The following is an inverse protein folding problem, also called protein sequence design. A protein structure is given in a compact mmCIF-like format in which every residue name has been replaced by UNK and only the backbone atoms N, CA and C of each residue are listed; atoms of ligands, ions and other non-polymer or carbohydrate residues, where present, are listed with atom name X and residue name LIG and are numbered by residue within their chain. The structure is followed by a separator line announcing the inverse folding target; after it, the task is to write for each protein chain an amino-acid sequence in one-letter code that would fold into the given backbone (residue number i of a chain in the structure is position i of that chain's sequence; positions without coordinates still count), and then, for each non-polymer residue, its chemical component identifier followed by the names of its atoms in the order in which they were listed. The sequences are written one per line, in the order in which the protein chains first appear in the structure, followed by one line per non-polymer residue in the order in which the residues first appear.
data_IF_528775182624
#
_entry.id   IF_528775182624
#
_cell.length_a   1.000
_cell.length_b   1.000
_cell.length_c   1.000
_cell.angle_alpha   90.00
_cell.angle_beta   90.00
_cell.angle_gamma   90.00
#
_symmetry.space_group_name_H-M   'P 1'
#
loop_
_entity.id
_entity.type
_entity.pdbx_description
1 polymer ?
#
# COMPACT_ATOMS: atom_id res chain seq x y z
N UNK A 1 -1.99 4.02 -15.57
CA UNK A 1 -1.84 3.07 -15.28
C UNK A 1 -2.12 2.53 -16.55
N UNK A 2 -0.91 1.20 -17.12
CA UNK A 2 -1.47 0.49 -18.70
C UNK A 2 -1.42 -1.41 -17.67
N UNK A 3 -2.62 -1.81 -17.52
CA UNK A 3 -3.70 -3.15 -17.24
C UNK A 3 -2.85 -3.93 -18.72
N UNK A 4 -2.09 -4.73 -18.45
CA UNK A 4 -1.85 -6.30 -19.51
C UNK A 4 -2.39 -7.44 -18.89
N UNK A 5 -2.96 -7.98 -19.68
CA UNK A 5 -3.68 -9.63 -19.43
C UNK A 5 -2.82 -10.34 -20.13
N UNK A 6 -2.22 -11.76 -19.50
CA UNK A 6 -1.62 -12.51 -20.29
C UNK A 6 -2.72 -13.57 -20.07
N UNK A 7 -3.75 -14.30 -21.48
CA UNK A 7 -4.11 -15.03 -21.71
C UNK A 7 -3.57 -16.44 -21.15
N UNK A 8 -2.62 -16.41 -21.44
CA UNK A 8 -1.86 -17.85 -21.96
C UNK A 8 -1.04 -17.82 -20.36
N UNK A 9 -0.75 -17.46 -19.48
CA UNK A 9 -0.43 -17.59 -18.03
C UNK A 9 -1.29 -17.46 -16.99
N UNK A 10 -2.32 -17.18 -17.32
CA UNK A 10 -3.40 -16.47 -16.48
C UNK A 10 -3.05 -15.25 -15.40
N UNK A 11 -2.16 -14.56 -16.10
CA UNK A 11 -1.64 -13.43 -14.83
C UNK A 11 -1.94 -11.86 -15.13
N UNK A 12 -2.61 -11.31 -14.49
CA UNK A 12 -2.59 -9.64 -14.67
C UNK A 12 -1.41 -8.65 -14.10
N UNK A 13 -1.00 -8.07 -15.45
CA UNK A 13 0.47 -7.36 -14.93
C UNK A 13 -0.24 -5.98 -14.89
N UNK A 14 0.05 -5.50 -13.96
CA UNK A 14 -0.31 -3.88 -13.17
C UNK A 14 1.31 -2.79 -13.64
N UNK A 15 1.27 -2.27 -14.87
CA UNK A 15 2.23 -0.76 -14.86
C UNK A 15 1.70 0.63 -14.48
N UNK A 16 2.53 0.70 -12.83
CA UNK A 16 1.53 1.66 -12.16
C UNK A 16 3.00 2.42 -11.38
N UNK A 17 2.79 3.75 -10.92
CA UNK A 17 3.69 4.14 -9.33
C UNK A 17 3.51 3.81 -8.40
N UNK A 18 2.44 2.91 -8.21
CA UNK A 18 2.03 2.85 -6.79
C UNK A 18 3.37 1.59 -6.00
N UNK A 19 4.20 1.12 -6.53
CA UNK A 19 5.27 0.20 -5.93
C UNK A 19 6.46 1.11 -5.59
N UNK A 20 6.28 2.35 -6.35
CA UNK A 20 7.58 2.85 -6.14
C UNK A 20 7.14 4.22 -5.25
N UNK A 21 6.17 5.21 -5.30
CA UNK A 21 5.45 5.34 -4.56
C UNK A 21 5.05 5.29 -2.87
N UNK A 22 5.07 3.68 -3.11
CA UNK A 22 5.24 3.08 -1.46
C UNK A 22 6.92 2.68 -1.16
N UNK A 23 7.38 2.35 -2.00
CA UNK A 23 8.91 2.36 -1.79
C UNK A 23 9.56 3.43 -0.60
N UNK A 24 9.10 4.97 -1.79
CA UNK A 24 9.20 5.80 -1.13
C UNK A 24 8.78 6.00 0.06
N UNK A 25 7.80 5.94 0.19
CA UNK A 25 7.44 5.94 1.84
C UNK A 25 8.16 5.30 2.76
N UNK A 26 8.21 3.95 2.82
CA UNK A 26 9.11 2.77 3.55
C UNK A 26 10.43 3.42 3.91
N UNK A 27 10.92 3.91 2.93
CA UNK A 27 12.41 3.96 3.25
C UNK A 27 12.01 5.46 3.87
N UNK A 28 11.54 6.69 3.26
CA UNK A 28 11.40 7.54 4.74
C UNK A 28 11.12 7.38 5.74
N UNK A 29 9.94 6.27 6.20
CA UNK A 29 10.00 6.29 7.27
C UNK A 29 11.22 5.37 8.14
N UNK A 30 11.83 4.59 7.37
CA UNK A 30 13.43 3.71 7.61
C UNK A 30 14.21 4.98 7.90
N UNK A 31 14.68 5.66 7.54
CA UNK A 31 15.61 6.89 7.77
C UNK A 31 14.10 8.03 8.90
N UNK A 32 13.72 8.06 9.28
CA UNK A 32 13.01 8.82 10.56
C UNK A 32 13.12 7.57 11.61
N UNK A 33 13.11 6.91 11.68
CA UNK A 33 13.38 5.50 12.68
C UNK A 33 15.27 5.49 12.97
N UNK A 34 15.95 5.31 12.04
CA UNK A 34 17.15 5.42 12.22
C UNK A 34 17.54 6.71 12.74
N UNK A 35 17.51 8.13 12.83
CA UNK A 35 17.50 9.44 12.59
C UNK A 35 16.67 9.30 14.42
N UNK A 36 15.30 9.07 14.46
CA UNK A 36 15.30 9.23 16.07
C UNK A 36 16.00 7.67 16.90
N UNK A 37 16.22 6.78 16.34
CA UNK A 37 16.94 5.87 17.15
C UNK A 37 19.05 6.37 17.53
N UNK A 38 19.32 7.01 16.67
CA UNK A 38 20.51 7.77 16.73
C UNK A 38 19.80 8.94 17.75
N UNK A 39 19.00 10.00 17.74
CA UNK A 39 18.98 10.91 18.30
C UNK A 39 18.64 10.43 20.19
N UNK A 40 17.61 9.42 20.64
CA UNK A 40 17.84 8.91 21.38
C UNK A 40 18.68 8.43 21.81
N UNK A 41 19.66 7.99 21.52
CA UNK A 41 20.94 7.38 21.97
C UNK A 41 21.73 8.29 22.63
N UNK A 42 22.13 10.04 22.18
CA UNK A 42 22.69 10.78 22.69
C UNK A 42 21.75 11.77 23.51
N UNK A 43 20.28 11.66 23.90
CA UNK A 43 20.23 13.12 24.46
C UNK A 43 19.64 11.98 25.83
N UNK A 44 19.82 13.18 26.38
CA UNK A 44 19.80 12.53 28.30
C UNK A 44 18.40 12.85 28.34
N UNK A 45 17.89 11.46 28.78
CA UNK A 45 16.12 11.51 29.64
C UNK A 45 16.00 12.49 30.49
N UNK A 46 16.68 12.64 31.92
CA UNK A 46 16.53 13.53 32.55
C UNK A 46 16.72 14.98 32.57
N UNK A 47 17.12 15.54 31.61
CA UNK A 47 17.24 16.87 30.96
C UNK A 47 16.34 16.93 30.06
N UNK A 48 15.54 16.16 29.17
CA UNK A 48 15.04 16.04 27.63
C UNK A 48 13.54 15.21 28.25
N UNK A 49 12.95 14.92 28.85
CA UNK A 49 12.21 13.83 29.17
C UNK A 49 10.92 14.21 27.91
N UNK A 50 10.03 15.63 28.19
CA UNK A 50 9.11 15.43 26.94
C UNK A 50 9.73 15.25 25.73
N UNK A 51 10.76 16.17 25.15
CA UNK A 51 11.49 15.69 23.88
C UNK A 51 11.68 13.97 23.82
N UNK A 52 12.36 13.29 24.53
CA UNK A 52 12.72 12.05 24.39
C UNK A 52 11.13 11.08 24.13
N UNK A 53 10.17 11.47 25.66
CA UNK A 53 9.26 10.59 24.53
C UNK A 53 8.64 10.88 23.45
N UNK A 54 8.26 12.02 23.12
CA UNK A 54 8.54 12.85 21.94
C UNK A 54 8.83 12.09 20.39
N UNK A 55 9.94 11.50 20.79
CA UNK A 55 11.08 10.73 19.80
C UNK A 55 10.83 9.34 19.80
N UNK A 56 10.15 8.68 20.82
CA UNK A 56 9.88 7.47 20.88
C UNK A 56 8.81 7.07 20.35
N UNK A 57 7.59 7.83 21.09
CA UNK A 57 6.10 7.76 20.13
C UNK A 57 6.36 7.83 18.66
N UNK A 58 7.11 8.74 17.93
CA UNK A 58 7.35 9.08 16.27
C UNK A 58 8.29 7.67 16.30
N UNK A 59 8.81 7.28 16.66
CA UNK A 59 9.66 6.07 16.02
C UNK A 59 8.72 4.85 15.87
N UNK A 60 8.21 4.69 17.22
CA UNK A 60 6.77 3.60 17.44
C UNK A 60 5.81 3.89 16.41
N UNK A 61 5.46 5.03 16.07
CA UNK A 61 4.68 5.16 14.83
C UNK A 61 5.29 5.00 13.53
N UNK A 62 6.56 5.24 12.74
CA UNK A 62 7.18 4.89 11.73
C UNK A 62 7.34 3.26 11.96
N UNK A 63 7.84 2.87 12.84
CA UNK A 63 8.25 1.23 13.32
C UNK A 63 6.96 0.79 12.27
N UNK A 64 5.56 1.10 13.38
CA UNK A 64 4.02 0.15 12.98
C UNK A 64 3.90 0.94 11.56
N UNK A 65 4.19 2.21 10.93
CA UNK A 65 3.55 2.28 9.49
C UNK A 65 4.72 1.32 8.30
N UNK A 66 5.59 1.07 8.75
CA UNK A 66 6.46 0.36 8.07
C UNK A 66 5.57 -1.10 7.76
N UNK A 67 5.79 -1.53 9.44
CA UNK A 67 4.83 -2.80 9.12
C UNK A 67 3.59 -3.46 8.87
N UNK A 68 2.87 -2.28 9.22
CA UNK A 68 1.20 -2.09 8.24
C UNK A 68 1.71 -2.28 6.66
N UNK A 69 2.80 -1.83 5.88
CA UNK A 69 2.89 -1.75 4.73
C UNK A 69 3.11 -3.21 4.20
N UNK A 70 4.20 -3.56 5.08
CA UNK A 70 4.48 -5.18 4.48
C UNK A 70 3.66 -5.97 4.71
N UNK A 71 2.45 -5.84 5.75
CA UNK A 71 1.50 -7.21 6.29
C UNK A 71 0.56 -6.94 5.83
N UNK A 72 -0.15 -5.93 5.61
CA UNK A 72 -1.19 -5.37 4.95
C UNK A 72 -1.92 -4.90 3.31
N UNK A 73 -0.46 -4.41 2.94
CA UNK A 73 -0.51 -4.12 1.41
C UNK A 73 0.39 -4.92 0.67
N UNK A 74 -0.06 -5.20 -0.46
CA UNK A 74 0.99 -5.69 -1.67
C UNK A 74 1.24 -4.41 -3.06
N UNK A 75 2.40 -4.63 -3.88
CA UNK A 75 2.86 -3.47 -4.32
C UNK A 75 3.89 -4.41 -5.67
N UNK A 76 3.59 -5.70 -5.72
CA UNK A 76 3.86 -6.39 -6.41
C UNK A 76 3.26 -5.74 -8.25
N UNK A 77 3.57 -6.15 -9.35
CA UNK A 77 3.53 -6.05 -10.61
C UNK A 77 2.76 -6.73 -11.82
N UNK A 78 2.95 -7.98 -11.03
CA UNK A 78 2.30 -8.85 -11.26
C UNK A 78 1.77 -9.92 -11.08
N UNK A 79 0.39 -9.87 -10.64
CA UNK A 79 -0.11 -10.93 -10.06
C UNK A 79 -0.99 -12.37 -10.76
N UNK A 80 -1.06 -13.41 -10.72
CA UNK A 80 -1.81 -14.70 -10.85
C UNK A 80 -3.06 -14.72 -10.57
N UNK A 81 -3.55 -14.82 -11.51
CA UNK A 81 -5.61 -14.96 -11.16
C UNK A 81 -5.93 -15.69 -10.18
N UNK A 82 -5.14 -16.89 -9.65
CA UNK A 82 -4.90 -18.05 -8.83
C UNK A 82 -4.97 -17.18 -7.31
N UNK A 83 -3.95 -16.29 -7.07
CA UNK A 83 -3.93 -15.36 -6.07
C UNK A 83 -4.90 -14.24 -5.83
N UNK A 84 -5.71 -14.12 -6.66
CA UNK A 84 -6.63 -13.02 -6.52
C UNK A 84 -7.77 -13.78 -5.92
N UNK A 85 -8.37 -13.11 -4.88
CA UNK A 85 -9.41 -13.39 -4.12
C UNK A 85 -10.67 -12.39 -4.80
N UNK A 86 -10.35 -11.38 -5.14
CA UNK A 86 -11.46 -10.46 -5.85
C UNK A 86 -11.38 -9.04 -6.27
N UNK A 87 -12.53 -8.69 -6.20
CA UNK A 87 -11.97 -7.03 -6.70
C UNK A 87 -12.79 -6.39 -5.10
N UNK A 88 -12.67 -5.44 -4.56
CA UNK A 88 -12.67 -4.57 -3.27
C UNK A 88 -12.79 -3.29 -3.40
N UNK A 89 -14.14 -2.64 -3.26
CA UNK A 89 -14.35 -1.17 -3.66
C UNK A 89 -14.63 -0.74 -2.44
N UNK A 90 -13.96 0.70 -1.72
CA UNK A 90 -14.09 1.44 -0.55
C UNK A 90 -14.67 2.80 -0.42
N UNK A 91 -15.37 3.38 0.00
CA UNK A 91 -15.09 4.87 0.24
C UNK A 91 -14.39 5.07 1.37
N UNK A 92 -12.92 5.77 0.45
CA UNK A 92 -12.11 6.56 2.22
C UNK A 92 -12.05 7.74 1.51
N UNK A 93 -11.88 8.68 2.20
CA UNK A 93 -12.21 10.06 2.35
C UNK A 93 -12.88 10.75 1.31
N UNK A 94 -14.40 10.50 1.10
CA UNK A 94 -15.43 10.86 0.08
C UNK A 94 -15.26 10.17 -1.31
N UNK A 95 -13.81 9.30 -1.57
CA UNK A 95 -13.40 8.91 -3.22
C UNK A 95 -13.41 7.46 -2.65
N UNK A 96 -14.72 7.15 -3.86
CA UNK A 96 -14.53 5.60 -4.34
C UNK A 96 -12.71 5.40 -4.51
N UNK A 97 -12.39 4.00 -4.16
CA UNK A 97 -10.79 3.22 -4.05
C UNK A 97 -11.28 1.97 -4.51
N UNK A 98 -10.47 1.66 -5.87
CA UNK A 98 -10.49 -0.09 -5.89
C UNK A 98 -9.83 -0.68 -5.30
N UNK A 99 -9.52 -1.91 -4.88
CA UNK A 99 -8.59 -2.91 -4.24
C UNK A 99 -8.53 -4.13 -4.72
N UNK A 100 -7.77 -4.71 -5.70
CA UNK A 100 -7.46 -6.43 -5.53
C UNK A 100 -7.11 -6.88 -4.07
N UNK A 101 -8.22 -7.65 -3.27
CA UNK A 101 -8.17 -8.37 -2.50
C UNK A 101 -7.53 -9.95 -2.76
N UNK A 102 -6.54 -10.18 -2.08
CA UNK A 102 -5.31 -11.20 -2.26
C UNK A 102 -5.69 -12.42 -1.65
N UNK A 103 -5.79 -13.37 -1.84
CA UNK A 103 -5.91 -14.88 -1.17
C UNK A 103 -5.09 -14.80 0.27
N UNK A 104 -4.22 -14.25 0.23
CA UNK A 104 -2.85 -13.60 1.44
C UNK A 104 -3.61 -12.46 2.54
N UNK A 105 -5.15 -12.59 2.19
CA UNK A 105 -5.26 -11.01 3.10
C UNK A 105 -4.97 -9.75 3.25
N UNK A 106 -3.99 -9.49 2.22
CA UNK A 106 -3.33 -8.33 1.47
C UNK A 106 -4.02 -7.55 0.29
N UNK A 107 -4.22 -6.54 0.44
CA UNK A 107 -4.82 -5.77 -0.77
C UNK A 107 -3.81 -4.91 -1.55
N UNK A 108 -3.45 -4.83 -2.86
CA UNK A 108 -3.43 -4.16 -4.18
C UNK A 108 -4.42 -2.92 -4.00
N UNK A 109 -3.46 -1.71 -3.92
CA UNK A 109 -4.17 -0.96 -4.12
C UNK A 109 -3.94 -0.18 -5.52
N UNK A 110 -5.26 0.10 -6.63
CA UNK A 110 -5.06 1.34 -7.51
C UNK A 110 -4.53 2.80 -7.60
N UNK A 111 -4.03 3.25 -8.39
CA UNK A 111 -4.04 4.83 -8.24
C UNK A 111 -5.42 5.20 -8.19
N UNK A 112 -5.16 6.25 -7.58
CA UNK A 112 -6.41 7.47 -7.26
C UNK A 112 -7.44 7.78 -8.80
N UNK A 113 -8.35 7.20 -8.78
CA UNK A 113 -9.15 7.37 -9.92
C UNK A 113 -9.68 8.70 -9.80
N UNK A 114 -10.13 9.42 -10.31
CA UNK A 114 -10.35 11.06 -10.63
C UNK A 114 -11.73 11.10 -10.54
N UNK A 115 -12.08 10.00 -11.81
CA UNK A 115 -13.70 10.55 -12.80
C UNK A 115 -14.50 8.57 -12.16
N UNK A 116 -15.77 8.72 -11.63
CA UNK A 116 -16.70 7.78 -11.67
C UNK A 116 -16.57 7.09 -12.99
N UNK A 117 -16.90 7.40 -14.02
CA UNK A 117 -16.56 6.74 -15.33
C UNK A 117 -15.02 5.75 -15.38
N UNK A 118 -14.25 6.16 -14.90
CA UNK A 118 -12.73 5.57 -14.58
C UNK A 118 -12.83 4.63 -13.94
N UNK A 119 -13.66 4.51 -12.78
CA UNK A 119 -13.82 3.44 -11.61
C UNK A 119 -14.44 2.64 -12.25
N UNK A 120 -15.46 2.65 -13.10
CA UNK A 120 -16.82 1.87 -13.60
C UNK A 120 -15.55 0.86 -15.09
N UNK A 121 -15.31 1.91 -15.72
CA UNK A 121 -14.27 0.82 -16.28
C UNK A 121 -13.47 0.73 -15.99
N UNK A 122 -12.41 0.29 -15.08
CA UNK A 122 -11.82 -0.65 -14.16
C UNK A 122 -12.12 -1.22 -13.71
N UNK A 123 -13.71 -1.52 -13.19
CA UNK A 123 -14.25 -2.37 -12.78
C UNK A 123 -15.01 -3.44 -13.49
N UNK A 124 -15.15 -2.91 -15.17
CA UNK A 124 -15.81 -3.51 -16.33
C UNK A 124 -14.42 -4.37 -16.83
N UNK A 125 -13.30 -3.52 -16.96
CA UNK A 125 -11.89 -4.42 -17.55
C UNK A 125 -11.42 -5.08 -16.76
N UNK A 126 -11.65 -5.06 -15.14
CA UNK A 126 -11.09 -5.87 -14.24
C UNK A 126 -11.95 -7.54 -14.11
N UNK A 127 -13.56 -7.27 -14.34
CA UNK A 127 -14.40 -8.27 -14.27
C UNK A 127 -14.52 -9.03 -15.40
N UNK A 128 -14.10 -7.85 -16.94
CA UNK A 128 -13.98 -9.17 -18.73
C UNK A 128 -13.15 -9.98 -18.22
N UNK A 129 -11.72 -9.86 -16.72
CA UNK A 129 -10.51 -10.29 -17.13
C UNK A 129 -11.00 -12.17 -16.15
N UNK A 130 -11.55 -12.06 -15.72
CA UNK A 130 -12.38 -13.10 -15.15
C UNK A 130 -12.14 -12.60 -13.16
N UNK A 131 -12.15 -11.95 -13.03
CA UNK A 131 -11.95 -11.20 -11.39
C UNK A 131 -12.90 -11.34 -10.99
N UNK A 132 -13.81 -11.90 -9.99
CA UNK A 132 -15.28 -11.49 -9.30
C UNK A 132 -14.88 -10.38 -8.21
N UNK A 133 -16.35 -9.72 -8.16
CA UNK A 133 -16.39 -8.82 -7.16
C UNK A 133 -16.92 -9.27 -5.80
N UNK A 134 -16.12 -8.85 -5.24
CA UNK A 134 -16.21 -9.36 -3.20
C UNK A 134 -16.72 -8.29 -2.48
#
# INVERSE_FOLDING_TARGET
MKLEFNKLNKEISIKDEVANHTWLIIILMAVNVFNMAFQLSYISFEKNELLFIGLAILALVSIFVIFFFFTKRSWKSIYKLEEIEGLEVKKIYGKERIFLKLLNGKRRSFPILRNLEEIENLKKTLTNMGIKLV
#
